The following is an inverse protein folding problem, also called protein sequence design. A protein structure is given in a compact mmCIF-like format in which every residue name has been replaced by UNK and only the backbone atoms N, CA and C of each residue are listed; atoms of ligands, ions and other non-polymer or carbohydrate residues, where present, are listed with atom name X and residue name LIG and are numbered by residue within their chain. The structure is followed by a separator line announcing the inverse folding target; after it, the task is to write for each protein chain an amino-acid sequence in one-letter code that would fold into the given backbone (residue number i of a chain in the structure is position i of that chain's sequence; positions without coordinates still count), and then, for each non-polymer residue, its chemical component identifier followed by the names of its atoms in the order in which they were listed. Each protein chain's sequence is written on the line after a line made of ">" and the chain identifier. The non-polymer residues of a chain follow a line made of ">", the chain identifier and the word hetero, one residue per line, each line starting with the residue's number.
data_IF_910295679633
#
_entry.id   IF_910295679633
#
_cell.length_a   1.000
_cell.length_b   1.000
_cell.length_c   1.000
_cell.angle_alpha   90.00
_cell.angle_beta   90.00
_cell.angle_gamma   90.00
#
_symmetry.space_group_name_H-M   'P 1'
#
loop_
_entity.id
_entity.type
_entity.pdbx_description
1 polymer ?
#
# COMPACT_ATOMS: atom_id res chain seq x y z
N UNK A 1 -50.72 -69.92 -54.22
CA UNK A 1 -49.65 -69.12 -54.90
C UNK A 1 -49.83 -68.15 -55.04
N UNK A 2 -48.81 -67.16 -54.67
CA UNK A 2 -48.45 -65.94 -54.36
C UNK A 2 -48.80 -64.61 -55.64
N UNK A 3 -49.22 -63.65 -55.10
CA UNK A 3 -48.81 -61.93 -55.74
C UNK A 3 -48.11 -61.63 -54.94
N UNK A 4 -47.23 -60.67 -55.33
CA UNK A 4 -46.60 -59.44 -54.54
C UNK A 4 -47.51 -58.32 -54.29
N UNK A 5 -47.38 -57.83 -53.38
CA UNK A 5 -47.94 -56.60 -52.98
C UNK A 5 -47.15 -55.27 -53.91
N UNK A 6 -47.94 -54.24 -53.86
CA UNK A 6 -47.54 -52.68 -54.33
C UNK A 6 -46.99 -52.16 -53.71
N UNK A 7 -45.53 -51.46 -54.14
CA UNK A 7 -45.09 -50.29 -53.38
C UNK A 7 -45.78 -48.83 -53.07
N UNK A 8 -45.39 -48.73 -51.98
CA UNK A 8 -45.26 -47.30 -51.72
C UNK A 8 -44.47 -46.37 -51.35
N UNK A 9 -44.75 -45.34 -52.72
CA UNK A 9 -44.76 -43.87 -52.99
C UNK A 9 -44.03 -43.11 -51.50
N UNK A 10 -43.07 -42.93 -51.27
CA UNK A 10 -42.49 -42.11 -50.40
C UNK A 10 -42.94 -40.57 -50.75
N UNK A 11 -43.61 -39.70 -50.03
CA UNK A 11 -43.36 -38.20 -49.93
C UNK A 11 -42.33 -37.71 -49.26
N UNK A 12 -41.02 -37.00 -49.67
CA UNK A 12 -40.13 -36.38 -48.99
C UNK A 12 -40.61 -35.61 -48.54
N UNK A 13 -40.75 -35.13 -47.38
CA UNK A 13 -40.78 -33.39 -47.05
C UNK A 13 -39.27 -32.96 -46.38
N UNK A 14 -39.40 -31.62 -46.98
CA UNK A 14 -37.72 -31.32 -46.38
C UNK A 14 -37.93 -30.42 -45.32
N UNK A 15 -37.66 -30.86 -44.35
CA UNK A 15 -37.52 -29.75 -42.85
C UNK A 15 -36.00 -29.08 -43.20
N UNK A 16 -36.30 -27.94 -43.53
CA UNK A 16 -35.29 -26.70 -43.53
C UNK A 16 -35.02 -26.35 -42.22
N UNK A 17 -33.76 -27.09 -41.37
CA UNK A 17 -33.02 -26.43 -40.28
C UNK A 17 -32.42 -25.71 -40.24
N UNK A 18 -33.27 -23.90 -40.05
CA UNK A 18 -32.81 -22.95 -39.55
C UNK A 18 -31.53 -22.73 -38.25
N UNK A 19 -30.50 -22.81 -38.79
CA UNK A 19 -29.48 -22.21 -37.35
C UNK A 19 -29.38 -21.28 -37.07
N UNK A 20 -30.30 -21.02 -36.26
CA UNK A 20 -30.22 -19.80 -35.44
C UNK A 20 -29.08 -19.70 -34.34
N UNK A 21 -28.05 -18.69 -34.47
CA UNK A 21 -27.12 -18.19 -33.71
C UNK A 21 -27.46 -17.69 -33.16
N UNK A 22 -27.96 -18.21 -31.87
CA UNK A 22 -27.66 -17.70 -30.52
C UNK A 22 -27.02 -17.16 -29.89
N UNK A 23 -26.53 -15.79 -30.21
CA UNK A 23 -25.74 -14.73 -29.68
C UNK A 23 -25.85 -14.60 -27.93
N UNK A 24 -25.31 -15.22 -27.24
CA UNK A 24 -25.85 -15.05 -25.66
C UNK A 24 -24.89 -14.07 -25.29
N UNK A 25 -25.77 -13.15 -24.22
CA UNK A 25 -24.67 -11.64 -24.09
C UNK A 25 -23.74 -12.28 -23.06
N UNK A 26 -22.12 -12.12 -23.52
CA UNK A 26 -20.89 -12.14 -22.63
C UNK A 26 -21.39 -11.39 -21.36
N UNK A 27 -22.20 -11.50 -20.54
CA UNK A 27 -22.20 -10.84 -18.83
C UNK A 27 -20.95 -10.72 -18.84
N UNK A 28 -19.99 -9.59 -18.80
CA UNK A 28 -18.63 -9.53 -18.28
C UNK A 28 -18.75 -9.21 -16.97
N UNK A 29 -19.16 -9.73 -16.09
CA UNK A 29 -19.09 -9.20 -14.76
C UNK A 29 -17.86 -9.04 -14.51
N UNK A 30 -17.00 -7.33 -14.65
CA UNK A 30 -16.53 -6.78 -13.78
C UNK A 30 -16.10 -7.26 -12.63
N UNK A 31 -15.49 -7.99 -11.97
CA UNK A 31 -14.87 -8.31 -10.53
C UNK A 31 -14.53 -7.08 -9.58
N UNK A 32 -14.96 -6.46 -9.17
CA UNK A 32 -14.61 -5.54 -8.27
C UNK A 32 -13.17 -6.13 -7.38
N UNK A 33 -11.53 -5.68 -7.56
CA UNK A 33 -11.03 -6.34 -6.98
C UNK A 33 -11.31 -5.85 -5.38
N UNK A 34 -11.01 -7.00 -4.72
CA UNK A 34 -11.36 -7.16 -2.97
C UNK A 34 -10.19 -6.25 -2.78
N UNK A 35 -10.26 -5.24 -1.71
CA UNK A 35 -9.34 -4.51 -1.25
C UNK A 35 -8.15 -5.86 -0.04
N UNK A 36 -7.52 -5.42 -0.79
CA UNK A 36 -6.16 -6.70 -0.55
C UNK A 36 -4.94 -5.61 0.20
N UNK A 37 -4.42 -6.09 1.55
CA UNK A 37 -3.43 -5.63 1.99
C UNK A 37 -2.00 -6.92 2.13
N UNK A 38 -0.76 -6.63 1.85
CA UNK A 38 0.32 -7.40 2.16
C UNK A 38 1.38 -7.00 2.91
N UNK A 39 1.16 -7.04 4.35
CA UNK A 39 2.39 -6.35 4.97
C UNK A 39 3.54 -6.84 4.91
N UNK A 40 4.91 -5.75 5.52
CA UNK A 40 6.41 -6.70 4.91
C UNK A 40 6.59 -8.43 5.28
N UNK A 41 5.90 -8.50 6.29
CA UNK A 41 5.94 -10.21 6.82
C UNK A 41 6.03 -11.22 5.76
N UNK A 42 5.01 -10.66 4.91
CA UNK A 42 4.67 -11.21 3.52
C UNK A 42 5.00 -11.36 2.41
N UNK A 43 5.75 -10.10 1.96
CA UNK A 43 6.03 -9.70 0.82
C UNK A 43 7.35 -8.53 1.10
N UNK A 44 8.64 -8.65 0.30
CA UNK A 44 9.19 -7.67 0.22
C UNK A 44 9.45 -6.15 0.15
N UNK A 45 10.23 -5.30 0.62
CA UNK A 45 9.05 -4.07 0.64
C UNK A 45 9.78 -3.14 -1.15
N UNK A 46 10.93 -3.82 -1.59
CA UNK A 46 11.30 -3.58 -2.78
C UNK A 46 10.27 -3.68 -4.08
N UNK A 47 9.38 -4.80 -4.00
CA UNK A 47 8.14 -5.33 -5.15
C UNK A 47 7.61 -4.03 -4.68
N UNK A 48 6.71 -4.04 -3.76
CA UNK A 48 5.68 -2.61 -3.53
C UNK A 48 6.58 -0.84 -3.56
N UNK A 49 7.48 -0.66 -3.69
CA UNK A 49 8.20 0.54 -3.76
C UNK A 49 8.38 0.31 -4.89
N UNK A 50 8.79 -0.55 -6.01
CA UNK A 50 8.89 -0.32 -7.08
C UNK A 50 7.69 -0.53 -8.29
N UNK A 51 6.76 -0.65 -7.56
CA UNK A 51 5.27 0.11 -8.46
C UNK A 51 4.79 1.18 -8.06
N UNK A 52 5.45 2.07 -7.37
CA UNK A 52 5.30 3.53 -7.16
C UNK A 52 6.03 4.26 -8.01
N UNK A 53 6.90 3.83 -8.74
CA UNK A 53 7.55 4.33 -9.96
C UNK A 53 6.91 4.58 -11.37
N UNK A 54 6.50 5.53 -11.56
CA UNK A 54 5.66 6.08 -12.70
C UNK A 54 6.52 6.36 -14.06
N UNK A 55 5.89 7.53 -14.89
CA UNK A 55 6.34 7.59 -16.09
C UNK A 55 7.91 8.43 -15.85
N UNK A 56 8.45 7.89 -16.78
CA UNK A 56 9.98 8.87 -16.58
C UNK A 56 10.89 9.15 -15.45
N UNK A 57 10.84 8.05 -14.41
CA UNK A 57 11.29 7.98 -13.25
C UNK A 57 12.06 6.38 -13.43
N UNK A 58 13.50 6.25 -12.81
CA UNK A 58 13.72 4.84 -12.27
C UNK A 58 13.78 4.68 -11.85
N UNK A 59 13.04 3.14 -10.82
CA UNK A 59 13.44 2.70 -9.74
C UNK A 59 15.34 2.19 -9.17
N UNK A 60 15.66 2.47 -8.19
CA UNK A 60 16.64 2.01 -8.05
C UNK A 60 17.19 1.00 -6.85
N UNK A 61 16.35 1.74 -5.57
CA UNK A 61 16.51 0.46 -4.22
C UNK A 61 15.41 1.40 -3.87
N UNK A 62 15.14 0.30 -2.32
CA UNK A 62 13.71 1.14 -1.33
C UNK A 62 14.63 0.43 0.17
N UNK A 63 14.09 0.88 1.33
CA UNK A 63 14.68 0.50 2.58
C UNK A 63 13.69 0.82 3.50
N UNK A 64 13.25 0.05 4.46
CA UNK A 64 12.47 0.20 5.96
C UNK A 64 13.76 0.93 6.62
N UNK A 65 13.62 2.29 6.93
CA UNK A 65 14.51 3.08 7.83
C UNK A 65 14.03 2.81 9.27
N UNK A 66 12.78 3.38 9.60
CA UNK A 66 11.69 2.70 10.66
C UNK A 66 10.19 1.82 10.40
N UNK A 67 10.27 1.32 11.05
CA UNK A 67 9.06 0.64 11.74
C UNK A 67 9.06 -0.77 11.64
N UNK A 68 8.00 -1.68 12.18
CA UNK A 68 7.81 -3.02 12.20
C UNK A 68 6.97 -3.48 10.80
N UNK A 69 7.46 -4.91 10.49
CA UNK A 69 7.01 -5.13 9.03
C UNK A 69 5.47 -5.38 9.21
N UNK A 70 4.87 -5.13 10.24
CA UNK A 70 3.53 -5.23 9.96
C UNK A 70 2.82 -3.15 9.75
N UNK A 71 3.88 -2.23 9.53
CA UNK A 71 3.44 -1.01 9.50
C UNK A 71 3.55 -0.56 8.10
N UNK A 72 4.05 -1.34 7.49
CA UNK A 72 4.09 -0.94 5.71
C UNK A 72 3.74 -2.07 4.98
N UNK A 73 2.70 -2.11 4.54
CA UNK A 73 2.79 -3.07 2.91
C UNK A 73 2.27 -2.55 1.62
N UNK A 74 2.25 -3.24 0.76
CA UNK A 74 1.34 -2.58 -0.44
C UNK A 74 0.35 -3.19 -0.31
N UNK A 75 -1.38 -1.92 -0.69
CA UNK A 75 -2.43 -2.15 -0.80
C UNK A 75 -2.68 -1.96 -1.93
N UNK A 76 -4.15 -2.57 -2.25
CA UNK A 76 -5.12 -2.02 -3.66
C UNK A 76 -6.70 -2.50 -3.80
N UNK A 77 -6.92 -1.79 -4.57
CA UNK A 77 -8.93 -1.82 -4.37
C UNK A 77 -9.38 -0.89 -3.53
N UNK A 78 -8.42 0.27 -3.09
CA UNK A 78 -8.90 0.92 -1.62
C UNK A 78 -9.75 1.94 -2.40
N UNK A 79 -10.92 2.11 -2.25
CA UNK A 79 -11.72 3.01 -2.89
C UNK A 79 -12.08 4.66 -2.31
N UNK A 80 -10.82 5.23 -2.01
CA UNK A 80 -11.09 6.75 -1.48
C UNK A 80 -10.20 7.50 -2.46
N UNK A 81 -9.66 7.59 -3.50
CA UNK A 81 -9.19 7.91 -4.70
C UNK A 81 -8.75 7.25 -5.33
N UNK A 82 -8.95 7.73 -6.79
CA UNK A 82 -8.44 7.01 -7.90
C UNK A 82 -6.98 6.90 -8.09
N UNK A 83 -6.61 7.40 -8.00
CA UNK A 83 -4.78 8.12 -7.60
C UNK A 83 -3.99 7.27 -7.13
N UNK A 84 -5.03 7.28 -5.81
CA UNK A 84 -4.07 5.82 -4.67
C UNK A 84 -5.07 4.50 -4.13
N UNK A 85 -5.86 4.35 -5.32
CA UNK A 85 -6.69 2.83 -5.22
C UNK A 85 -5.64 2.42 -5.11
N UNK A 86 -4.30 1.79 -5.22
CA UNK A 86 -3.39 1.18 -4.86
C UNK A 86 -2.00 1.43 -4.75
N UNK A 87 -0.74 1.06 -4.52
CA UNK A 87 0.33 1.58 -3.50
C UNK A 87 1.19 1.32 -2.65
N UNK A 88 1.73 2.00 -1.61
CA UNK A 88 2.56 1.21 -0.55
C UNK A 88 1.87 2.12 0.76
N UNK A 89 1.50 1.87 1.50
CA UNK A 89 0.87 2.34 3.10
C UNK A 89 1.99 2.39 4.10
N UNK A 90 1.61 3.30 5.03
CA UNK A 90 2.77 3.63 6.11
C UNK A 90 1.80 3.63 7.02
N UNK A 91 1.93 3.02 8.36
CA UNK A 91 0.57 3.99 9.67
C UNK A 91 1.45 3.71 10.52
N UNK A 92 1.22 4.32 11.27
CA UNK A 92 1.85 4.73 13.08
C UNK A 92 1.51 3.26 14.06
N UNK A 93 -0.18 2.53 13.59
CA UNK A 93 -0.38 1.16 14.20
C UNK A 93 -0.08 0.50 12.92
N UNK A 94 -0.85 -1.02 12.83
CA UNK A 94 -0.84 -1.93 12.16
C UNK A 94 -1.79 -2.02 10.72
N UNK A 95 -0.93 -2.50 9.82
CA UNK A 95 -2.06 -2.49 8.00
C UNK A 95 -2.94 -3.93 8.13
N UNK A 96 -2.74 -4.26 9.07
CA UNK A 96 -3.88 -5.65 9.88
C UNK A 96 -3.90 -6.01 10.72
N UNK A 97 -5.41 -6.85 11.04
CA UNK A 97 -5.72 -7.09 12.09
C UNK A 97 -4.94 -8.11 13.20
N UNK A 98 -5.21 -7.91 13.91
CA UNK A 98 -4.52 -8.91 14.69
C UNK A 98 -4.93 -10.50 14.70
N UNK A 99 -3.72 -11.39 14.24
CA UNK A 99 -4.24 -12.91 14.77
C UNK A 99 -4.31 -12.89 15.79
N UNK A 100 -5.59 -13.43 16.16
CA UNK A 100 -5.63 -14.00 18.23
C UNK A 100 -4.75 -15.14 18.24
N UNK A 101 -4.47 -15.96 17.22
CA UNK A 101 -3.09 -16.84 17.72
C UNK A 101 -1.91 -16.58 17.76
N UNK A 102 -1.86 -15.29 17.47
CA UNK A 102 -0.28 -15.04 17.15
C UNK A 102 -0.15 -14.51 18.92
N UNK A 103 0.96 -14.58 19.73
CA UNK A 103 1.11 -13.77 20.71
C UNK A 103 2.36 -12.93 20.60
N UNK A 104 2.50 -12.50 19.64
CA UNK A 104 3.14 -11.45 19.08
C UNK A 104 2.54 -10.39 18.68
N UNK A 105 1.26 -10.43 18.35
CA UNK A 105 0.01 -9.65 18.24
C UNK A 105 -0.59 -9.13 19.52
N UNK A 106 -0.15 -8.14 20.33
CA UNK A 106 -0.25 -7.82 21.27
C UNK A 106 -0.55 -6.58 21.80
N UNK A 107 -0.02 -5.67 20.86
CA UNK A 107 0.03 -4.28 20.47
C UNK A 107 -1.27 -3.95 19.72
N UNK A 108 -1.83 -4.25 19.15
CA UNK A 108 -3.16 -3.63 18.27
C UNK A 108 -4.23 -4.28 18.01
N UNK A 109 -5.51 -4.23 17.69
CA UNK A 109 -6.23 -5.18 17.35
C UNK A 109 -6.90 -5.47 16.07
N UNK A 110 -7.06 -4.27 15.54
CA UNK A 110 -7.56 -3.99 13.92
C UNK A 110 -6.25 -3.44 12.70
N UNK A 111 -6.93 -3.51 11.84
CA UNK A 111 -6.26 -2.42 10.73
C UNK A 111 -6.45 -0.93 10.62
N UNK A 112 -5.43 -0.21 10.72
CA UNK A 112 -5.48 1.26 10.43
C UNK A 112 -5.65 1.50 9.59
N UNK A 113 -5.79 0.63 8.47
CA UNK A 113 -6.42 1.37 7.03
C UNK A 113 -7.58 0.55 6.64
N UNK A 114 -7.69 -0.24 6.95
CA UNK A 114 -8.89 -1.36 6.15
C UNK A 114 -9.93 -1.68 6.87
N UNK A 115 -11.19 -1.55 6.74
CA UNK A 115 -12.08 -2.18 7.73
C UNK A 115 -13.49 -1.22 7.11
N UNK A 116 -14.74 -1.38 8.39
CA UNK A 116 -15.64 -0.37 8.57
C UNK A 116 -15.42 0.43 9.70
N UNK A 117 -15.22 1.70 9.21
CA UNK A 117 -15.11 2.72 10.69
C UNK A 117 -16.49 2.47 11.76
N UNK A 118 -16.14 1.35 12.87
CA UNK A 118 -17.03 1.17 13.59
C UNK A 118 -16.74 1.42 14.94
N UNK A 119 -15.39 2.18 15.12
CA UNK A 119 -14.93 2.98 16.58
C UNK A 119 -13.95 3.76 16.07
N UNK A 120 -14.52 5.22 16.56
CA UNK A 120 -13.53 6.31 16.14
C UNK A 120 -12.19 6.45 17.18
N UNK A 121 -11.39 4.88 17.59
CA UNK A 121 -10.34 5.26 18.45
C UNK A 121 -9.63 3.70 17.71
N UNK A 122 -9.58 3.27 16.52
CA UNK A 122 -8.43 2.48 16.50
C UNK A 122 -7.05 2.76 16.48
N UNK A 123 -6.56 1.76 17.43
CA UNK A 123 -4.78 2.23 17.64
C UNK A 123 -4.40 1.07 18.06
N UNK A 124 -2.60 1.05 17.42
CA UNK A 124 -1.54 -0.03 17.79
C UNK A 124 -0.58 0.81 18.79
N UNK A 125 0.06 0.66 19.65
CA UNK A 125 0.74 1.74 20.28
C UNK A 125 2.45 0.27 20.05
N UNK A 126 2.94 0.44 19.14
CA UNK A 126 4.14 -0.87 19.17
C UNK A 126 5.05 -0.61 19.61
N UNK A 127 5.41 0.43 20.31
CA UNK A 127 7.11 0.91 20.88
C UNK A 127 8.03 0.51 20.08
N UNK A 128 7.81 1.90 18.92
CA UNK A 128 8.53 1.61 18.02
C UNK A 128 9.67 2.73 18.37
N UNK A 129 10.31 3.38 17.51
CA UNK A 129 11.30 4.35 17.62
C UNK A 129 10.80 5.43 16.60
N UNK A 130 11.04 6.53 17.03
CA UNK A 130 10.32 8.00 16.80
C UNK A 130 11.22 8.09 15.02
N UNK A 131 10.85 9.08 14.42
CA UNK A 131 11.81 9.73 13.12
C UNK A 131 12.68 10.80 13.35
N UNK A 132 13.33 11.10 12.96
CA UNK A 132 14.39 12.35 13.48
C UNK A 132 14.10 13.37 12.51
N UNK A 133 13.87 13.27 11.17
CA UNK A 133 12.68 14.06 9.86
C UNK A 133 11.57 14.83 10.55
N UNK A 134 10.58 13.87 10.91
CA UNK A 134 9.55 14.48 11.74
C UNK A 134 9.27 15.26 12.81
N UNK A 135 10.70 14.68 13.65
CA UNK A 135 10.93 15.40 15.25
C UNK A 135 11.33 17.18 14.61
N UNK A 136 12.04 16.89 13.99
CA UNK A 136 12.89 18.06 13.40
C UNK A 136 11.70 19.21 12.81
N UNK A 137 10.71 18.02 11.89
CA UNK A 137 9.60 18.82 11.27
C UNK A 137 8.47 19.29 12.61
N UNK A 138 8.30 19.07 13.60
CA UNK A 138 7.19 19.18 14.29
C UNK A 138 7.94 19.71 15.77
N UNK A 139 8.90 19.60 16.04
CA UNK A 139 9.66 20.21 17.12
C UNK A 139 9.15 19.36 18.36
N UNK A 140 8.74 17.91 18.20
CA UNK A 140 8.02 17.43 19.04
C UNK A 140 8.80 15.57 18.93
N UNK A 141 8.51 15.09 20.10
CA UNK A 141 9.14 13.64 19.89
C UNK A 141 8.44 13.03 19.22
N UNK A 142 8.60 12.15 18.45
CA UNK A 142 7.90 11.03 17.52
C UNK A 142 8.23 9.51 18.31
N UNK A 143 7.33 8.74 18.01
CA UNK A 143 7.01 7.63 18.49
C UNK A 143 6.63 6.58 17.16
N UNK A 144 6.66 4.96 17.25
CA UNK A 144 6.06 4.23 16.23
C UNK A 144 6.32 4.49 15.06
N UNK A 145 7.58 5.37 14.46
CA UNK A 145 7.94 5.87 13.12
C UNK A 145 7.79 4.32 11.99
N UNK A 146 7.13 4.49 11.04
CA UNK A 146 6.79 4.09 9.82
C UNK A 146 7.75 4.94 9.14
N UNK A 147 8.82 4.60 8.57
CA UNK A 147 9.66 5.41 7.88
C UNK A 147 10.65 4.17 5.88
N UNK A 148 10.30 5.17 5.05
CA UNK A 148 10.67 4.18 3.76
C UNK A 148 11.57 5.36 3.33
N UNK A 149 12.54 4.75 2.89
CA UNK A 149 13.69 5.89 1.50
C UNK A 149 13.79 5.15 0.22
N UNK A 150 13.51 5.89 -0.97
CA UNK A 150 13.66 4.71 -1.83
C UNK A 150 14.31 6.19 -2.28
N UNK A 151 15.11 5.02 -3.48
CA UNK A 151 16.53 5.75 -4.73
C UNK A 151 15.45 5.79 -6.13
N UNK A 152 15.63 6.75 -6.53
CA UNK A 152 15.35 6.72 -7.70
C UNK A 152 15.89 7.94 -8.76
N UNK A 153 16.15 7.53 -10.04
CA UNK A 153 16.75 8.49 -11.29
C UNK A 153 15.94 9.17 -12.34
N UNK A 154 15.42 10.21 -12.03
CA UNK A 154 14.50 11.24 -12.84
C UNK A 154 15.31 11.53 -13.92
N UNK A 155 14.39 11.21 -15.28
CA UNK A 155 14.70 11.79 -16.71
C UNK A 155 14.17 13.07 -16.97
N UNK A 156 13.57 14.18 -15.73
CA UNK A 156 13.38 14.92 -16.04
C UNK A 156 13.67 16.11 -14.58
N UNK A 157 13.45 17.37 -14.64
CA UNK A 157 14.36 17.88 -13.40
C UNK A 157 13.12 18.36 -12.27
N UNK A 158 11.68 18.05 -12.67
CA UNK A 158 10.91 17.78 -11.44
C UNK A 158 10.59 16.78 -11.23
N UNK A 159 10.09 16.13 -10.65
CA UNK A 159 9.38 15.26 -9.25
C UNK A 159 7.95 15.27 -9.16
N UNK A 160 6.83 14.74 -9.29
CA UNK A 160 5.43 14.67 -8.85
C UNK A 160 5.09 13.53 -8.27
N UNK A 161 4.96 13.70 -6.69
CA UNK A 161 4.47 12.26 -6.06
C UNK A 161 3.07 12.34 -5.18
N UNK A 162 2.33 11.23 -5.77
CA UNK A 162 0.98 11.23 -5.30
C UNK A 162 1.25 10.87 -4.12
N UNK A 163 0.33 11.40 -2.96
CA UNK A 163 -0.04 10.75 -2.02
C UNK A 163 -1.00 11.10 -1.35
N UNK A 164 -1.62 10.53 -0.10
CA UNK A 164 -2.97 10.44 0.57
C UNK A 164 -2.54 10.51 1.71
N UNK A 165 -3.32 10.83 3.12
CA UNK A 165 -3.53 10.24 4.24
C UNK A 165 -5.13 10.17 4.89
N UNK A 166 -4.51 9.88 6.28
CA UNK A 166 -6.00 9.66 7.40
C UNK A 166 -5.76 8.98 8.43
N UNK A 167 -6.58 9.07 9.17
CA UNK A 167 -6.60 9.61 10.71
C UNK A 167 -7.62 8.77 11.98
N UNK A 168 -7.40 8.35 12.54
CA UNK A 168 -8.64 8.14 13.76
C UNK A 168 -8.50 9.36 14.49
N UNK A 169 -7.36 10.27 14.58
CA UNK A 169 -7.09 11.79 15.28
C UNK A 169 -8.56 12.48 14.94
N UNK A 170 -9.09 12.47 13.43
CA UNK A 170 -9.84 13.14 13.61
C UNK A 170 -11.25 12.70 14.32
N UNK A 171 -12.35 13.66 14.23
CA UNK A 171 -12.21 15.60 14.08
C UNK A 171 -11.90 16.16 15.51
N UNK A 172 -11.55 14.89 16.43
CA UNK A 172 -11.65 15.54 18.01
C UNK A 172 -10.52 16.68 18.81
N UNK A 173 -9.25 15.57 17.99
CA UNK A 173 -7.64 15.90 18.31
C UNK A 173 -7.32 16.92 16.86
N UNK A 174 -7.85 17.48 15.62
CA UNK A 174 -7.40 18.57 15.02
C UNK A 174 -6.96 19.93 15.72
N UNK A 175 -7.46 19.94 16.59
CA UNK A 175 -7.72 21.21 17.45
C UNK A 175 -6.50 21.12 18.85
N UNK A 176 -5.93 20.02 18.85
CA UNK A 176 -5.15 20.15 20.01
C UNK A 176 -3.46 19.34 19.48
N UNK A 177 -2.75 19.73 20.51
CA UNK A 177 -1.46 19.32 20.27
C UNK A 177 -0.71 18.01 20.60
N UNK A 178 -1.15 16.75 20.22
CA UNK A 178 -1.69 15.15 19.79
C UNK A 178 -1.42 15.08 18.30
N UNK A 179 -1.20 15.73 17.43
CA UNK A 179 -1.82 15.43 15.91
C UNK A 179 -0.19 14.47 15.43
N UNK A 180 -0.50 13.37 15.01
CA UNK A 180 0.82 12.70 14.12
C UNK A 180 1.56 13.54 13.26
N UNK A 181 2.65 13.00 13.30
CA UNK A 181 3.45 13.89 12.15
C UNK A 181 3.77 12.89 10.95
N UNK A 182 3.33 13.75 9.82
CA UNK A 182 4.04 13.05 8.29
C UNK A 182 4.42 13.57 7.70
N UNK A 183 5.39 13.16 6.26
CA UNK A 183 5.81 13.70 5.69
C UNK A 183 6.55 13.18 4.53
N UNK A 184 6.50 13.83 3.22
CA UNK A 184 7.02 13.28 1.91
C UNK A 184 8.35 14.18 1.84
N UNK A 185 9.39 14.08 1.41
CA UNK A 185 10.78 14.65 1.51
C UNK A 185 11.29 14.31 0.34
N UNK A 186 12.28 15.21 -0.27
CA UNK A 186 12.71 14.80 -1.55
C UNK A 186 14.09 15.44 -1.52
N UNK A 187 15.50 14.76 -1.54
CA UNK A 187 16.82 15.09 -1.09
C UNK A 187 17.01 15.65 0.30
N UNK A 188 15.83 15.53 1.06
CA UNK A 188 15.61 16.05 3.10
C UNK A 188 15.06 17.21 2.63
N UNK A 189 14.26 17.85 1.67
CA UNK A 189 13.81 18.97 2.11
C UNK A 189 11.87 18.58 1.56
N UNK A 190 11.25 19.11 2.86
CA UNK A 190 9.89 18.56 2.70
C UNK A 190 9.35 19.10 1.70
N UNK A 191 8.65 17.53 0.69
CA UNK A 191 7.95 18.04 -0.31
C UNK A 191 6.10 18.19 0.17
N UNK A 192 6.02 17.64 0.62
CA UNK A 192 4.78 17.41 1.09
C UNK A 192 3.96 18.72 1.85
N UNK A 193 3.71 19.63 0.96
CA UNK A 193 3.24 21.30 1.73
C UNK A 193 2.07 21.50 1.27
N UNK A 194 1.21 22.38 1.56
CA UNK A 194 -0.20 22.65 1.48
C UNK A 194 -0.40 23.93 1.88
N UNK A 195 -0.26 25.23 0.34
CA UNK A 195 0.05 26.40 0.64
C UNK A 195 1.48 27.20 0.81
N UNK A 196 1.73 26.84 2.33
CA UNK A 196 2.74 27.19 3.43
C UNK A 196 3.09 26.18 4.35
N UNK A 197 2.21 25.32 4.85
CA UNK A 197 2.19 24.88 5.77
C UNK A 197 2.57 23.08 5.44
N UNK A 198 3.44 22.14 6.55
CA UNK A 198 3.31 20.72 5.95
C UNK A 198 1.87 19.95 6.18
N UNK A 199 1.85 19.44 4.85
CA UNK A 199 0.40 18.19 4.87
C UNK A 199 0.35 17.83 6.32
N UNK A 200 -0.70 17.67 7.12
CA UNK A 200 -1.09 17.12 8.45
C UNK A 200 -2.50 17.11 8.80
N UNK A 201 -2.97 16.50 9.97
CA UNK A 201 -4.58 16.89 10.28
C UNK A 201 -4.78 18.01 10.65
N UNK A 202 -3.86 19.38 11.41
CA UNK A 202 -3.87 20.47 11.68
C UNK A 202 -4.01 21.33 10.31
N UNK A 203 -3.53 20.76 9.11
CA UNK A 203 -3.23 21.97 7.72
C UNK A 203 -5.08 21.66 7.39
N UNK A 204 -4.88 20.00 7.31
CA UNK A 204 -6.30 19.43 6.46
C UNK A 204 -7.17 18.67 7.40
N UNK A 205 -8.92 19.66 7.38
CA UNK A 205 -9.92 19.31 8.26
C UNK A 205 -11.10 19.93 8.19
N UNK A 206 -12.38 19.37 8.69
CA UNK A 206 -13.15 20.54 8.17
C UNK A 206 -13.08 21.73 7.97
N UNK A 207 -12.73 22.63 8.90
CA UNK A 207 -12.32 23.74 8.92
C UNK A 207 -11.36 24.72 7.96
N UNK A 208 -10.29 23.41 7.47
CA UNK A 208 -9.49 24.07 7.23
C UNK A 208 -8.88 23.27 6.06
N UNK A 209 -8.70 23.87 4.39
CA UNK A 209 -8.45 22.82 3.36
C UNK A 209 -9.27 21.58 3.32
N UNK A 210 -10.84 22.48 3.64
CA UNK A 210 -11.76 21.15 4.03
C UNK A 210 -12.57 20.56 2.46
N UNK A 211 -11.70 21.35 1.32
CA UNK A 211 -11.97 21.11 -0.02
C UNK A 211 -11.14 19.54 -0.06
N UNK A 212 -10.19 19.17 0.65
CA UNK A 212 -9.26 17.95 0.47
C UNK A 212 -9.81 17.37 1.90
N UNK A 213 -10.88 17.66 2.44
CA UNK A 213 -10.98 16.27 3.69
C UNK A 213 -12.29 15.60 3.28
N UNK A 214 -12.81 14.27 4.00
CA UNK A 214 -13.37 13.53 3.64
C UNK A 214 -13.54 12.61 5.05
N UNK A 215 -14.78 12.93 5.67
CA UNK A 215 -15.31 12.22 6.73
C UNK A 215 -15.48 10.91 6.69
N UNK A 216 -15.30 9.65 7.45
CA UNK A 216 -16.08 8.55 7.51
C UNK A 216 -16.05 8.44 8.85
N UNK A 217 -16.58 9.47 9.62
CA UNK A 217 -17.38 8.99 10.88
C UNK A 217 -18.45 8.04 10.59
N UNK A 218 -19.08 7.99 9.70
CA UNK A 218 -20.83 7.37 9.71
C UNK A 218 -19.99 5.78 8.61
N UNK A 219 -18.88 5.17 8.76
CA UNK A 219 -18.57 4.48 8.63
C UNK A 219 -18.69 3.88 6.93
N UNK A 220 -18.67 5.34 6.08
CA UNK A 220 -19.75 4.65 5.31
C UNK A 220 -18.59 4.69 3.72
N UNK A 221 -17.06 4.50 4.04
CA UNK A 221 -16.22 4.51 3.57
C UNK A 221 -15.48 2.68 3.88
N UNK A 222 -14.99 2.32 2.92
CA UNK A 222 -14.15 0.95 3.62
C UNK A 222 -12.93 0.87 3.51
N UNK A 223 -12.93 1.90 4.93
CA UNK A 223 -11.27 2.71 5.61
C UNK A 223 -12.14 2.17 7.16
N UNK A 224 -11.00 1.95 8.20
CA UNK A 224 -10.98 2.00 9.44
C UNK A 224 -11.31 3.61 9.69
N UNK A 225 -9.92 4.33 9.04
CA UNK A 225 -9.96 5.92 9.32
C UNK A 225 -11.14 6.85 9.91
N UNK A 226 -11.06 7.89 10.76
CA UNK A 226 -12.20 8.49 10.82
C UNK A 226 -12.28 9.83 9.75
N UNK A 227 -11.46 10.07 9.28
CA UNK A 227 -11.21 10.71 8.48
C UNK A 227 -9.97 10.81 7.32
N UNK A 228 -10.26 11.09 5.79
CA UNK A 228 -9.17 11.29 5.30
C UNK A 228 -8.53 12.08 4.49
N UNK A 229 -7.96 12.85 3.35
CA UNK A 229 -7.82 13.97 2.37
C UNK A 229 -8.06 13.19 1.15
N UNK A 230 -8.62 13.76 0.23
CA UNK A 230 -8.39 13.46 -1.26
C UNK A 230 -7.18 13.30 -1.09
N UNK A 231 -6.70 12.59 -2.70
CA UNK A 231 -5.51 12.84 -2.82
C UNK A 231 -4.38 13.59 -3.58
N UNK A 232 -3.44 13.74 -2.80
CA UNK A 232 -2.70 15.56 -2.65
C UNK A 232 -1.34 15.09 -3.79
N UNK A 233 -0.49 15.81 -4.31
CA UNK A 233 0.54 15.89 -5.13
C UNK A 233 1.43 16.90 -4.66
N UNK A 234 2.92 16.53 -4.47
CA UNK A 234 3.89 17.40 -4.37
C UNK A 234 4.74 17.57 -5.39
N UNK A 235 5.46 18.78 -6.08
CA UNK A 235 6.27 18.64 -6.85
C UNK A 235 8.08 19.22 -6.15
N UNK A 236 8.91 18.40 -6.34
CA UNK A 236 10.02 19.15 -5.99
C UNK A 236 11.07 19.08 -7.56
N UNK A 237 12.19 20.18 -7.75
CA UNK A 237 13.06 20.15 -8.43
C UNK A 237 14.05 19.13 -8.13
N UNK A 238 14.75 18.42 -8.79
CA UNK A 238 15.56 17.47 -8.93
C UNK A 238 16.55 17.35 -10.32
N UNK A 239 17.24 17.23 -10.11
CA UNK A 239 18.53 17.08 -11.20
C UNK A 239 18.35 15.73 -12.74
N UNK A 240 17.90 15.65 -13.74
CA UNK A 240 18.23 14.63 -15.07
C UNK A 240 18.90 13.60 -14.59
N UNK A 241 18.95 12.46 -15.23
CA UNK A 241 19.73 11.78 -14.59
C UNK A 241 20.94 11.35 -13.16
N UNK A 242 20.17 12.09 -12.21
CA UNK A 242 20.91 11.87 -10.76
C UNK A 242 20.17 10.93 -9.64
N UNK A 243 20.38 10.22 -9.05
CA UNK A 243 19.81 9.87 -8.06
C UNK A 243 19.04 10.33 -6.68
N UNK A 244 18.42 10.77 -6.93
CA UNK A 244 17.23 11.10 -6.18
C UNK A 244 16.71 10.38 -4.77
N UNK A 245 16.81 10.83 -3.71
CA UNK A 245 16.09 10.22 -2.43
C UNK A 245 14.92 10.63 -2.22
N UNK A 246 14.12 9.59 -1.80
CA UNK A 246 12.47 9.52 -1.46
C UNK A 246 12.16 9.62 -0.37
N UNK A 247 11.54 10.18 0.80
CA UNK A 247 11.39 9.69 2.01
C UNK A 247 9.73 9.85 2.65
N UNK A 248 9.32 8.78 2.58
CA UNK A 248 7.97 8.84 2.94
C UNK A 248 8.34 8.66 4.49
N UNK A 249 7.43 9.27 5.88
CA UNK A 249 7.24 9.13 6.89
C UNK A 249 6.27 9.25 7.59
N UNK A 250 5.67 8.66 9.08
CA UNK A 250 4.59 8.66 9.38
C UNK A 250 5.04 8.22 10.66
N UNK A 251 4.48 9.20 12.23
CA UNK A 251 5.17 8.68 13.58
C UNK A 251 4.30 9.45 14.59
N UNK A 252 3.57 8.82 15.34
CA UNK A 252 2.57 8.87 16.46
C UNK A 252 3.97 10.14 17.13
N UNK A 253 2.61 11.22 17.57
CA UNK A 253 3.51 12.44 18.41
C UNK A 253 2.94 13.15 19.74
N UNK A 254 3.77 13.13 20.57
CA UNK A 254 3.39 12.85 22.36
C UNK A 254 3.07 12.18 22.94
N UNK A 255 1.96 11.16 22.18
CA UNK A 255 1.70 9.97 22.83
C UNK A 255 1.99 8.76 22.23
N UNK A 256 1.41 7.56 21.66
CA UNK A 256 1.59 6.35 20.89
C UNK A 256 -0.11 6.01 20.96
N UNK A 257 -0.79 6.67 20.88
CA UNK A 257 -2.83 6.31 20.61
C UNK A 257 -3.01 7.45 19.63
N UNK A 258 -3.91 6.25 19.05
CA UNK A 258 -5.21 6.93 17.60
C UNK A 258 -3.99 6.95 16.53
N UNK A 259 -4.34 6.19 15.51
CA UNK A 259 -3.31 5.46 13.88
C UNK A 259 -3.74 6.41 13.47
N UNK A 260 -2.43 6.85 12.44
CA UNK A 260 -2.27 7.70 11.30
C UNK A 260 -1.64 6.82 10.65
N UNK A 261 -2.44 6.76 9.00
CA UNK A 261 -1.90 6.38 7.99
C UNK A 261 -1.60 7.01 6.69
N UNK A 262 -0.28 7.38 5.97
CA UNK A 262 0.13 7.97 5.02
C UNK A 262 0.16 6.51 3.37
N UNK A 263 -0.35 7.22 2.64
CA UNK A 263 -0.65 6.46 1.01
C UNK A 263 0.10 6.65 0.35
N UNK A 264 1.14 6.07 -0.64
CA UNK A 264 1.94 6.89 -1.67
C UNK A 264 0.67 5.53 -2.96
N UNK A 265 0.75 6.14 -4.16
CA UNK A 265 0.28 5.91 -5.22
C UNK A 265 0.92 5.25 -6.02
N UNK A 266 0.30 3.96 -6.76
CA UNK A 266 0.95 3.30 -7.65
C UNK A 266 1.27 3.95 -8.76
N UNK A 267 2.32 4.00 -9.43
CA UNK A 267 3.05 4.70 -10.70
C UNK A 267 2.49 6.58 -10.80
N UNK A 268 2.20 7.06 -8.94
CA UNK A 268 2.18 8.36 -8.54
C UNK A 268 3.84 8.97 -8.55
N UNK A 269 4.65 7.93 -8.77
CA UNK A 269 5.99 8.90 -8.67
C UNK A 269 6.24 9.09 -10.17
N UNK A 270 6.35 10.57 -10.73
CA UNK A 270 6.90 11.03 -12.01
C UNK A 270 7.79 11.83 -12.06
N UNK A 271 8.20 12.03 -13.69
CA UNK A 271 9.16 12.73 -13.66
C UNK A 271 9.06 13.93 -14.94
N UNK A 272 8.86 14.65 -14.60
CA UNK A 272 8.08 15.98 -16.04
C UNK A 272 9.82 16.15 -16.59
N UNK A 273 10.06 15.96 -18.13
CA UNK A 273 11.09 16.05 -18.75
C UNK A 273 11.68 17.18 -18.90
N UNK A 274 12.49 17.83 -18.97
CA UNK A 274 13.38 19.45 -19.07
C UNK A 274 12.53 20.17 -20.55
N UNK A 275 12.44 20.78 -20.79
CA UNK A 275 12.33 21.71 -21.94
C UNK A 275 13.24 20.91 -22.83
N UNK A 276 13.14 20.84 -23.77
CA UNK A 276 14.17 20.61 -25.12
C UNK A 276 14.88 21.55 -25.39
N UNK A 277 16.02 21.67 -24.35
CA UNK A 277 17.37 22.93 -24.82
C UNK A 277 17.06 23.14 -25.93
N UNK A 278 16.96 24.64 -27.07
CA UNK A 278 17.46 24.77 -28.45
C UNK A 278 18.67 24.53 -28.42
N UNK A 279 18.50 23.64 -29.31
CA UNK A 279 20.09 23.18 -29.76
C UNK A 279 20.82 24.19 -31.11
N UNK A 280 21.82 25.12 -30.17
CA UNK A 280 22.58 25.77 -31.40
C UNK A 280 22.88 25.41 -32.38
N UNK A 281 22.58 25.16 -33.57
CA UNK A 281 22.45 24.42 -34.08
C UNK A 281 24.54 24.68 -34.79
N UNK A 282 25.19 23.91 -35.34
CA UNK A 282 26.58 24.00 -35.35
C UNK A 282 26.90 25.06 -36.90
N UNK A 283 27.21 26.25 -36.45
CA UNK A 283 27.51 27.22 -37.27
C UNK A 283 28.08 26.46 -38.45
N UNK A 284 27.70 26.55 -40.02
CA UNK A 284 28.57 26.16 -40.89
C UNK A 284 29.85 26.41 -41.62
N UNK A 285 30.15 27.58 -40.66
CA UNK A 285 31.26 28.38 -40.85
C UNK A 285 32.85 28.32 -39.96
N UNK A 286 32.76 27.32 -39.09
CA UNK A 286 33.93 26.87 -38.60
C UNK A 286 34.69 26.48 -39.45
N UNK A 287 36.12 26.71 -39.64
CA UNK A 287 36.97 25.49 -40.53
C UNK A 287 37.31 24.36 -39.76
N UNK A 288 36.70 23.17 -40.90
CA UNK A 288 37.34 21.87 -40.68
C UNK A 288 39.06 21.61 -40.18
N UNK A 289 39.86 22.22 -38.90
CA UNK A 289 41.36 21.78 -39.01
C UNK A 289 41.16 20.38 -39.01
N UNK A 290 41.99 19.80 -40.37
CA UNK A 290 42.31 18.50 -40.67
C UNK A 290 43.83 17.74 -39.88
N UNK A 291 43.44 17.22 -38.85
CA UNK A 291 45.09 16.54 -38.13
C UNK A 291 45.21 15.17 -38.61
N UNK A 292 45.42 14.66 -39.06
CA UNK A 292 45.57 13.33 -39.97
C UNK A 292 46.81 12.78 -39.06
N UNK A 293 47.07 11.69 -38.23
CA UNK A 293 47.99 10.94 -37.48
C UNK A 293 47.61 9.82 -38.10
N UNK A 294 48.29 9.01 -38.59
CA UNK A 294 48.85 7.92 -39.21
C UNK A 294 49.34 7.15 -37.82
N UNK A 295 49.42 6.21 -37.24
CA UNK A 295 50.56 5.75 -36.52
C UNK A 295 50.24 4.09 -35.94
N UNK A 296 50.51 2.94 -36.60
CA UNK A 296 50.31 1.64 -35.54
C UNK A 296 51.26 1.36 -34.92
N UNK A 297 51.19 0.05 -34.30
CA UNK A 297 52.04 0.07 -33.34
C UNK A 297 53.25 -0.47 -32.54
N UNK A 298 54.57 -0.39 -31.75
CA UNK A 298 55.01 -1.03 -31.32
C UNK A 298 55.29 -1.54 -29.79
N UNK A 299 54.90 -2.96 -29.15
CA UNK A 299 54.64 -3.32 -28.22
C UNK A 299 55.73 -3.00 -27.14
N UNK A 300 56.14 -3.05 -25.49
CA UNK A 300 57.19 -3.51 -25.37
C UNK A 300 56.73 -3.97 -23.73
N UNK A 301 57.26 -5.12 -23.40
CA UNK A 301 56.88 -6.44 -22.46
C UNK A 301 57.87 -6.00 -21.25
N UNK A 302 57.42 -5.74 -19.77
CA UNK A 302 57.91 -6.07 -19.00
C UNK A 302 57.65 -5.97 -17.70
N UNK A 303 57.12 -7.21 -17.12
CA UNK A 303 57.50 -7.88 -16.00
C UNK A 303 57.62 -6.87 -14.40
N UNK A 304 56.85 -7.41 -13.64
CA UNK A 304 57.18 -7.62 -12.21
C UNK A 304 56.54 -7.09 -10.95
N UNK A 305 55.97 -8.15 -9.95
CA UNK A 305 55.90 -7.74 -9.16
C UNK A 305 54.38 -7.48 -7.93
N UNK A 306 53.86 -7.52 -7.10
CA UNK A 306 53.83 -9.06 -6.04
C UNK A 306 52.68 -8.96 -5.47
N UNK A 307 51.84 -9.94 -5.17
CA UNK A 307 50.68 -10.42 -4.14
C UNK A 307 50.86 -9.62 -2.77
N UNK A 308 49.94 -9.57 -2.37
CA UNK A 308 49.77 -8.88 -0.54
C UNK A 308 48.36 -9.30 -0.30
N UNK A 309 47.60 -10.15 0.20
CA UNK A 309 46.92 -10.76 1.11
C UNK A 309 45.64 -9.91 2.20
N UNK A 310 44.66 -10.62 2.19
CA UNK A 310 43.23 -10.46 2.78
C UNK A 310 43.44 -10.32 4.52
N UNK A 311 42.85 -9.30 4.87
CA UNK A 311 42.20 -9.84 6.11
C UNK A 311 41.05 -8.93 6.61
N UNK A 312 39.71 -9.50 6.52
CA UNK A 312 38.81 -9.21 7.01
C UNK A 312 39.03 -9.27 9.12
N UNK A 313 37.66 -8.60 9.66
CA UNK A 313 37.73 -9.38 10.81
C UNK A 313 36.12 -9.02 11.40
N UNK A 314 35.70 -10.40 11.78
CA UNK A 314 34.49 -10.46 12.35
C UNK A 314 34.55 -10.21 13.51
N UNK A 315 33.05 -10.01 14.44
CA UNK A 315 32.88 -10.18 15.52
C UNK A 315 32.59 -9.58 16.68
N UNK A 316 30.70 -8.93 16.73
CA UNK A 316 30.23 -8.93 18.12
C UNK A 316 30.56 -7.90 19.30
N UNK A 317 29.54 -7.34 19.46
CA UNK A 317 29.44 -7.22 20.93
C UNK A 317 27.83 -6.61 21.04
N UNK A 318 26.95 -7.35 22.17
CA UNK A 318 25.96 -6.99 23.00
C UNK A 318 25.22 -6.20 23.30
N UNK A 319 23.77 -6.61 23.27
CA UNK A 319 22.40 -6.71 24.09
C UNK A 319 22.96 -5.86 25.00
N UNK A 320 21.78 -4.54 25.02
CA UNK A 320 21.69 -3.61 26.23
C UNK A 320 20.24 -3.50 26.67
N UNK A 321 19.78 -5.00 27.48
CA UNK A 321 19.09 -4.63 28.13
C UNK A 321 18.98 -3.39 29.51
N UNK A 322 18.07 -2.63 29.05
CA UNK A 322 17.70 -1.60 30.60
C UNK A 322 16.52 -1.48 30.32
N UNK A 323 15.48 -2.19 30.78
CA UNK A 323 14.74 -2.05 32.70
C UNK A 323 13.76 -0.86 32.37
N UNK A 324 12.64 -0.91 33.09
CA UNK A 324 12.18 -2.23 33.25
C UNK A 324 10.50 -2.19 34.08
N UNK A 325 9.84 -3.28 34.53
CA UNK A 325 9.27 -3.08 35.64
C UNK A 325 7.63 -2.22 35.34
N UNK A 326 6.67 -3.04 35.04
CA UNK A 326 5.50 -3.12 35.57
C UNK A 326 4.40 -4.25 35.95
N UNK A 327 4.24 -4.55 37.29
CA UNK A 327 4.07 -5.64 37.79
C UNK A 327 2.67 -6.59 37.20
N UNK A 328 2.88 -7.86 37.63
CA UNK A 328 1.65 -8.97 37.60
C UNK A 328 0.98 -8.64 39.01
N UNK A 329 -0.40 -8.83 38.00
CA UNK A 329 -1.34 -9.35 39.16
C UNK A 329 -1.83 -10.54 38.60
N UNK A 330 -2.27 -11.60 39.42
CA UNK A 330 -2.71 -12.52 39.27
C UNK A 330 -4.29 -13.05 39.93
N UNK A 331 -5.33 -12.68 38.58
CA UNK A 331 -6.45 -13.00 39.14
C UNK A 331 -7.41 -14.42 38.38
N UNK A 332 -7.11 -15.61 38.78
CA UNK A 332 -8.19 -16.36 38.52
C UNK A 332 -9.69 -16.78 38.36
N UNK A 333 -9.98 -17.10 37.42
CA UNK A 333 -11.80 -17.58 37.88
C UNK A 333 -11.89 -18.61 37.21
N UNK A 334 -12.13 -19.99 37.23
CA UNK A 334 -12.31 -21.22 36.76
C UNK A 334 -13.56 -21.30 36.18
N UNK A 335 -14.06 -22.02 35.29
CA UNK A 335 -15.00 -22.88 35.63
C UNK A 335 -15.92 -22.60 33.69
N UNK A 336 -16.28 -23.92 33.74
CA UNK A 336 -16.90 -24.39 32.79
C UNK A 336 -17.31 -24.90 31.31
N UNK A 337 -17.06 -25.79 31.55
CA UNK A 337 -17.09 -27.03 30.22
C UNK A 337 -18.55 -27.33 29.83
N UNK A 338 -19.15 -27.44 28.48
CA UNK A 338 -19.39 -28.57 27.97
C UNK A 338 -20.61 -28.62 26.54
N UNK A 339 -19.64 -29.02 25.45
CA UNK A 339 -20.32 -30.05 25.03
C UNK A 339 -21.16 -29.60 23.87
N UNK A 340 -20.62 -29.98 22.21
CA UNK A 340 -22.06 -30.77 20.90
C UNK A 340 -22.54 -30.55 20.38
N UNK A 341 -22.78 -30.10 19.05
CA UNK A 341 -23.77 -30.95 18.39
C UNK A 341 -23.42 -30.65 16.86
N UNK A 342 -23.09 -31.58 16.15
CA UNK A 342 -23.39 -31.35 14.73
C UNK A 342 -24.82 -31.78 14.64
N UNK A 343 -25.45 -30.91 13.62
CA UNK A 343 -26.45 -31.28 12.41
C UNK A 343 -26.84 -30.79 11.34
N UNK A 344 -26.57 -31.07 10.12
CA UNK A 344 -27.60 -30.35 8.88
C UNK A 344 -28.25 -31.90 8.83
N UNK A 345 -29.18 -31.06 7.91
CA UNK A 345 -30.30 -32.17 7.37
C UNK A 345 -31.41 -31.46 7.29
N UNK A 346 -31.94 -31.32 6.44
CA UNK A 346 -32.80 -31.51 5.39
C UNK A 346 -33.94 -31.58 5.84
N UNK A 347 -35.10 -30.68 5.21
CA UNK A 347 -36.47 -30.61 4.68
C UNK A 347 -37.29 -31.43 3.71
N UNK A 348 -37.93 -32.42 4.59
CA UNK A 348 -38.88 -33.27 3.95
C UNK A 348 -40.50 -32.95 4.28
N UNK A 349 -41.06 -32.33 3.41
CA UNK A 349 -42.76 -32.10 3.16
C UNK A 349 -43.33 -33.71 3.55
N UNK A 350 -44.04 -33.25 5.28
CA UNK A 350 -45.11 -34.40 5.05
C UNK A 350 -46.12 -33.42 4.35
N UNK A 351 -46.97 -34.61 3.69
CA UNK A 351 -48.80 -34.64 3.37
C UNK A 351 -49.56 -35.40 4.36
N UNK A 352 -50.79 -34.19 4.46
CA UNK A 352 -51.85 -34.84 5.28
C UNK A 352 -51.78 -36.33 5.09
N UNK A 353 -52.78 -36.84 6.45
CA UNK A 353 -54.00 -38.10 7.00
C UNK A 353 -54.06 -37.04 8.34
N UNK A 354 -55.12 -37.17 8.81
CA UNK A 354 -56.88 -37.32 9.03
C UNK A 354 -56.78 -37.91 10.29
N UNK A 355 -57.40 -36.97 11.10
CA UNK A 355 -58.15 -37.14 12.66
C UNK A 355 -59.13 -38.57 12.33
N UNK A 356 -59.38 -39.13 13.76
CA UNK A 356 -60.44 -39.60 13.72
C UNK A 356 -60.68 -39.81 15.32
N UNK A 357 -61.23 -39.31 15.95
CA UNK A 357 -61.90 -39.37 17.43
C UNK A 357 -62.08 -40.44 18.39
N UNK A 358 -62.13 -40.54 19.31
CA UNK A 358 -62.85 -40.86 20.54
C UNK A 358 -63.08 -42.02 20.61
N UNK A 359 -63.63 -43.00 22.22
CA UNK A 359 -63.65 -42.56 22.70
C UNK A 359 -62.93 -43.66 23.97
N UNK A 360 -62.43 -43.39 25.48
CA UNK A 360 -63.74 -43.54 26.22
C UNK A 360 -63.43 -44.83 27.20
N UNK A 361 -62.85 -45.00 28.38
CA UNK A 361 -62.54 -46.32 29.42
C UNK A 361 -61.75 -47.10 29.35
#
# INVERSE_FOLDING_TARGET
>A
MSPFPPSRRRRAILVGIALGAASAPVIVTSASAALAVQTLEAAPLEVSAGALVGGNVRFVSAQLVHGRDVQVGSYAGLDLSAATRSGLALSTGSLRAADPSSAADVDFTSSSLTGTNSAPTTTGDLGGAGSAELTALTGATTYDAAQVALTVVPAGDTLSIVYQFGSEEYPTWSQRDYTDALGVFVNGSLCSIVDSDPAGIRTINESTHADSFVSNLDGSHATEMNAYTTALTCTAPVRPGVETTIVAAVADTVDGQLDTTLLLGAGGITSTPAPAQPTTSPNPSAPATSDGVTGTPAGVASTGGTAGTAAQPEAASTLANTGGDGGLLIGAIAGGALLAATGAGLVIRSRRRAAAETDGS
#
